data_IF_786276151873
#
_entry.id   IF_786276151873
#
_cell.length_a   1.000
_cell.length_b   1.000
_cell.length_c   1.000
_cell.angle_alpha   90.00
_cell.angle_beta   90.00
_cell.angle_gamma   90.00
#
_symmetry.space_group_name_H-M   'P 1'
#
loop_
_entity.id
_entity.type
_entity.pdbx_description
1 polymer ?
#
# COMPACT_ATOMS: atom_id res chain seq x y z
N UNK A 1 -21.10 2.69 8.56
CA UNK A 1 -21.34 3.21 7.29
C UNK A 1 -20.83 2.33 6.21
N UNK A 2 -19.36 2.09 6.36
CA UNK A 2 -19.15 1.00 5.67
C UNK A 2 -18.71 -0.13 5.52
N UNK A 3 -19.45 -0.89 6.64
CA UNK A 3 -19.38 -2.34 7.42
C UNK A 3 -20.56 -3.06 6.33
N UNK A 4 -19.52 -4.45 6.11
CA UNK A 4 -20.17 -4.98 4.95
C UNK A 4 -19.49 -6.09 4.41
N UNK A 5 -19.89 -6.78 3.55
CA UNK A 5 -18.72 -8.03 3.17
C UNK A 5 -18.84 -7.76 1.25
N UNK A 6 -19.20 -6.70 0.40
CA UNK A 6 -19.23 -6.39 -0.91
C UNK A 6 -18.02 -6.25 -1.48
N UNK A 7 -16.93 -5.90 -0.47
CA UNK A 7 -15.83 -6.10 -1.16
C UNK A 7 -14.37 -5.93 -0.04
N UNK A 8 -13.44 -6.67 -0.54
CA UNK A 8 -12.40 -6.86 0.70
C UNK A 8 -11.09 -6.44 -0.01
N UNK A 9 -10.62 -5.45 1.16
CA UNK A 9 -9.42 -5.49 0.59
C UNK A 9 -8.11 -5.99 1.09
N UNK A 10 -7.49 -6.68 0.16
CA UNK A 10 -6.22 -7.37 0.19
C UNK A 10 -5.23 -7.10 0.96
N UNK A 11 -5.27 -5.60 1.33
CA UNK A 11 -4.09 -5.55 2.05
C UNK A 11 -3.66 -5.35 3.48
N UNK A 12 -5.47 -5.09 3.98
CA UNK A 12 -5.68 -5.23 5.02
C UNK A 12 -6.31 -6.38 5.38
N UNK A 13 -7.02 -6.94 4.50
CA UNK A 13 -7.72 -8.18 4.53
C UNK A 13 -9.03 -7.61 5.64
N UNK A 14 -9.63 -6.48 5.72
CA UNK A 14 -10.80 -6.27 5.90
C UNK A 14 -12.05 -6.10 5.18
N UNK A 15 -13.25 -6.39 5.19
CA UNK A 15 -14.05 -6.38 4.58
C UNK A 15 -14.96 -4.82 4.56
N UNK A 16 -15.97 -4.09 3.16
CA UNK A 16 -16.67 -3.18 3.80
C UNK A 16 -17.84 -3.22 2.79
N UNK A 17 -18.86 -2.33 3.33
CA UNK A 17 -20.22 -2.81 1.57
C UNK A 17 -19.55 -1.85 0.77
N UNK A 18 -18.61 -0.46 0.83
CA UNK A 18 -18.18 -0.48 -0.64
C UNK A 18 -16.81 0.32 0.08
N UNK A 19 -15.43 0.98 -1.04
CA UNK A 19 -15.01 1.71 -0.38
C UNK A 19 -15.26 3.39 -0.77
N UNK A 20 -14.20 3.81 -0.31
CA UNK A 20 -14.36 5.40 -0.16
C UNK A 20 -14.48 5.83 -1.79
N UNK A 21 -14.93 7.38 -1.45
CA UNK A 21 -14.62 7.72 -2.80
C UNK A 21 -13.03 8.64 -2.53
N UNK A 22 -12.36 8.83 -3.96
CA UNK A 22 -11.01 9.53 -3.91
C UNK A 22 -10.93 10.47 -5.31
N UNK A 23 -10.45 11.14 -5.18
CA UNK A 23 -9.63 12.41 -6.11
C UNK A 23 -10.30 14.02 -6.28
N UNK A 24 -10.53 14.76 -6.51
CA UNK A 24 -10.96 15.44 -7.06
C UNK A 24 -12.49 15.90 -7.53
N UNK A 25 -12.84 17.41 -7.42
CA UNK A 25 -13.77 17.62 -8.48
C UNK A 25 -14.03 17.19 -9.93
N UNK A 26 -12.76 17.13 -10.54
CA UNK A 26 -12.12 17.19 -12.06
C UNK A 26 -12.17 15.55 -12.04
N UNK A 27 -11.18 15.19 -11.48
CA UNK A 27 -11.13 13.72 -11.14
C UNK A 27 -11.51 12.58 -10.50
N UNK A 28 -13.33 12.73 -9.51
CA UNK A 28 -13.75 12.16 -8.85
C UNK A 28 -13.74 10.79 -8.83
N UNK A 29 -13.49 9.34 -8.37
CA UNK A 29 -13.91 8.57 -8.50
C UNK A 29 -14.56 8.00 -7.40
N UNK A 30 -15.58 7.08 -7.12
CA UNK A 30 -16.15 6.44 -6.49
C UNK A 30 -16.14 5.04 -5.73
N UNK A 31 -15.92 4.46 -4.86
CA UNK A 31 -15.26 3.09 -4.64
C UNK A 31 -14.08 2.47 -4.84
N UNK A 32 -13.30 3.42 -4.26
CA UNK A 32 -11.88 3.19 -4.79
C UNK A 32 -10.84 3.06 -3.19
N UNK A 33 -11.00 4.16 -2.65
CA UNK A 33 -10.06 3.96 -1.62
C UNK A 33 -10.80 3.22 -0.34
N UNK A 34 -9.70 2.46 0.03
CA UNK A 34 -9.90 1.43 1.28
C UNK A 34 -9.79 2.28 2.76
N UNK A 35 -11.22 1.89 3.23
CA UNK A 35 -11.97 3.29 4.82
C UNK A 35 -10.65 2.79 5.49
N UNK A 36 -9.92 1.99 5.87
CA UNK A 36 -8.88 1.00 6.89
C UNK A 36 -7.78 1.61 6.52
N UNK A 37 -6.51 1.20 5.32
CA UNK A 37 -5.20 1.62 5.16
C UNK A 37 -5.43 2.32 3.72
N UNK A 38 -6.19 3.11 3.66
CA UNK A 38 -6.29 4.29 2.20
C UNK A 38 -5.44 4.04 1.52
N UNK A 39 -6.06 2.28 1.07
CA UNK A 39 -5.16 2.23 -0.23
C UNK A 39 -5.86 2.40 -1.41
N UNK A 40 -5.24 2.59 -2.81
CA UNK A 40 -6.00 3.07 -4.04
C UNK A 40 -6.07 1.56 -4.60
N UNK A 41 -6.55 1.31 -6.03
CA UNK A 41 -6.72 0.48 -7.04
C UNK A 41 -4.75 0.01 -7.20
N UNK A 42 -4.26 0.99 -7.73
CA UNK A 42 -3.07 0.37 -8.08
C UNK A 42 -2.18 0.48 -6.58
N UNK A 43 -2.31 0.63 -5.48
CA UNK A 43 -2.00 -0.29 -4.75
C UNK A 43 -2.20 -1.77 -4.23
N UNK A 44 -3.38 -1.56 -4.35
CA UNK A 44 -4.07 -3.03 -4.35
C UNK A 44 -3.11 -4.42 -5.34
N UNK A 45 -3.30 -3.80 -6.01
CA UNK A 45 -3.22 -4.36 -7.42
C UNK A 45 -1.44 -4.63 -7.36
N UNK A 46 -0.52 -3.79 -6.70
CA UNK A 46 0.86 -3.80 -6.72
C UNK A 46 1.12 -5.16 -5.29
N UNK A 47 0.02 -5.25 -4.48
CA UNK A 47 0.25 -6.10 -3.33
C UNK A 47 0.16 -7.12 -3.59
N UNK A 48 -1.10 -7.55 -4.56
CA UNK A 48 -1.55 -8.94 -5.26
C UNK A 48 -0.47 -9.14 -5.81
N UNK A 49 0.54 -8.39 -6.99
CA UNK A 49 1.07 -8.99 -7.40
C UNK A 49 2.54 -9.50 -6.84
N UNK A 50 2.86 -8.46 -5.41
CA UNK A 50 4.17 -9.00 -4.97
C UNK A 50 3.97 -10.19 -3.97
N UNK A 51 2.23 -10.49 -3.23
CA UNK A 51 2.07 -11.62 -2.84
C UNK A 51 2.07 -12.69 -3.35
N UNK A 52 1.31 -13.02 -4.55
CA UNK A 52 0.77 -13.92 -5.11
C UNK A 52 1.82 -14.18 -6.50
N UNK A 53 2.68 -13.29 -7.42
CA UNK A 53 3.69 -14.01 -8.74
C UNK A 53 4.63 -13.18 -8.03
N UNK A 54 4.79 -13.16 -7.17
CA UNK A 54 6.64 -13.05 -6.81
C UNK A 54 6.85 -13.47 -5.97
N UNK A 55 8.18 -13.50 -5.39
CA UNK A 55 8.88 -14.40 -4.09
C UNK A 55 9.59 -12.97 -3.05
N UNK A 56 8.74 -11.36 -3.36
CA UNK A 56 8.93 -10.50 -2.34
C UNK A 56 8.61 -10.55 -1.34
N UNK A 57 7.58 -11.39 -0.29
CA UNK A 57 7.89 -11.92 0.94
C UNK A 57 8.30 -12.91 1.74
N UNK A 58 8.85 -13.52 1.00
CA UNK A 58 9.33 -15.16 1.05
C UNK A 58 10.92 -14.82 0.75
N UNK A 59 11.15 -14.33 -0.07
CA UNK A 59 13.07 -14.16 -0.45
C UNK A 59 13.65 -13.78 1.27
N UNK A 60 14.48 -14.42 1.60
CA UNK A 60 15.35 -14.37 3.24
C UNK A 60 16.45 -13.28 2.41
N UNK A 61 16.64 -12.28 3.68
CA UNK A 61 17.69 -10.81 3.40
C UNK A 61 17.07 -10.14 1.84
N UNK A 62 16.21 -9.58 1.36
CA UNK A 62 15.72 -9.23 0.10
C UNK A 62 15.99 -7.82 0.14
N UNK A 63 16.93 -7.35 -0.57
CA UNK A 63 16.89 -5.94 -0.35
C UNK A 63 16.64 -5.03 -1.16
N UNK A 64 15.58 -4.07 -0.63
CA UNK A 64 14.57 -3.43 -1.18
C UNK A 64 14.73 -1.54 -1.10
N UNK A 65 15.05 -1.05 -2.45
CA UNK A 65 14.91 0.58 -2.38
C UNK A 65 13.34 0.72 -2.89
N UNK A 66 12.68 1.79 -2.16
CA UNK A 66 11.15 2.18 -2.44
C UNK A 66 11.20 3.52 -2.40
N UNK A 67 11.05 4.06 -3.69
CA UNK A 67 10.95 5.42 -4.27
C UNK A 67 10.06 5.86 -4.54
N UNK A 68 9.88 7.29 -3.75
CA UNK A 68 8.92 7.82 -3.49
C UNK A 68 7.57 6.80 -3.18
N UNK A 69 7.79 6.78 -1.62
CA UNK A 69 7.42 5.23 -1.08
C UNK A 69 5.49 6.05 -1.02
N UNK A 70 4.81 5.25 -1.35
CA UNK A 70 3.20 5.04 -0.63
C UNK A 70 3.10 5.23 0.66
N UNK A 71 2.05 5.46 1.67
CA UNK A 71 2.16 5.64 2.64
C UNK A 71 1.89 4.42 3.44
N UNK A 72 0.74 4.00 2.49
CA UNK A 72 0.20 3.19 2.86
C UNK A 72 1.12 1.43 2.78
N UNK A 73 2.00 1.42 2.85
CA UNK A 73 3.16 0.23 2.48
C UNK A 73 4.59 0.47 3.53
N UNK A 74 4.71 1.99 3.69
CA UNK A 74 5.73 1.79 4.10
C UNK A 74 5.70 1.15 6.00
N UNK A 75 4.67 0.87 6.84
CA UNK A 75 4.96 0.05 7.58
C UNK A 75 4.88 -1.06 7.59
N UNK A 76 4.18 -1.33 6.92
CA UNK A 76 4.13 -2.80 6.02
C UNK A 76 4.89 -3.35 5.88
N UNK A 77 5.97 -2.73 5.10
CA UNK A 77 7.46 -2.92 4.53
C UNK A 77 8.22 -3.49 5.80
N UNK A 78 8.23 -2.15 6.85
CA UNK A 78 9.24 -2.33 7.78
C UNK A 78 9.18 -2.79 8.61
N UNK A 79 8.30 -3.61 8.66
CA UNK A 79 7.86 -4.94 9.65
C UNK A 79 8.04 -6.06 8.92
N UNK A 80 8.03 -6.44 7.87
CA UNK A 80 8.25 -7.59 7.07
C UNK A 80 9.53 -7.99 7.79
N UNK A 81 10.07 -9.41 8.00
CA UNK A 81 11.06 -9.81 8.68
C UNK A 81 12.52 -9.96 7.00
N UNK A 82 11.64 -10.47 6.38
CA UNK A 82 12.91 -10.69 5.09
C UNK A 82 13.42 -9.42 4.34
N UNK A 83 12.45 -8.70 4.75
CA UNK A 83 13.32 -7.29 3.46
C UNK A 83 14.24 -6.47 4.59
N UNK A 84 15.59 -5.99 3.99
CA UNK A 84 16.63 -4.90 4.10
C UNK A 84 15.70 -3.59 3.32
N UNK A 85 14.87 -2.80 3.99
CA UNK A 85 14.12 -2.05 3.44
C UNK A 85 14.23 -0.32 3.73
N UNK A 86 14.60 -0.03 2.14
CA UNK A 86 15.53 1.49 2.19
C UNK A 86 14.08 2.50 1.66
N UNK A 87 14.04 3.60 2.30
CA UNK A 87 13.17 4.33 1.22
C UNK A 87 13.94 5.62 0.55
N UNK A 88 13.48 6.35 -0.26
CA UNK A 88 14.16 7.51 -1.11
C UNK A 88 12.86 7.96 -1.58
N UNK A 89 13.19 9.63 -1.27
CA UNK A 89 12.19 10.69 -1.93
C UNK A 89 12.43 12.07 -2.07
N UNK A 90 11.69 12.56 -2.89
CA UNK A 90 12.50 14.27 -3.31
C UNK A 90 12.34 14.73 -1.95
N UNK A 91 10.80 14.63 -1.22
CA UNK A 91 10.65 15.45 -0.31
C UNK A 91 11.38 14.63 0.70
N UNK A 92 11.57 13.61 0.87
CA UNK A 92 13.05 12.91 1.97
C UNK A 92 14.26 13.36 2.24
N UNK A 93 15.15 13.93 0.96
CA UNK A 93 16.40 14.01 0.84
C UNK A 93 16.40 15.20 1.53
N UNK A 94 15.48 16.29 1.35
CA UNK A 94 15.39 17.83 2.70
C UNK A 94 15.24 17.09 3.56
N UNK A 95 14.57 16.13 4.30
CA UNK A 95 14.86 15.80 5.18
C UNK A 95 15.46 15.04 5.89
N UNK A 96 15.76 13.88 5.36
CA UNK A 96 17.00 12.82 5.65
C UNK A 96 15.87 11.39 4.93
N UNK A 97 17.01 10.64 4.17
CA UNK A 97 16.84 9.32 3.74
C UNK A 97 16.60 8.24 4.88
N UNK A 98 15.67 7.71 4.84
CA UNK A 98 15.18 7.03 5.91
C UNK A 98 15.76 5.35 5.46
N UNK A 99 16.64 5.17 6.56
CA UNK A 99 17.59 3.89 6.10
C UNK A 99 17.09 2.88 7.35
#
# INVERSE_FOLDING_TARGET
LYRGNNVECPVCNHTFSKFLSYGSNVAHRENVLCPYDLTLERHRLMWIYLKDHSDFFTTPQLNVLHMAPEQCFIERFKTQKNLIYLTADIESCRKNIFL
#
